data_IF_746710352163
#
_entry.id   IF_746710352163
#
_cell.length_a   1.000
_cell.length_b   1.000
_cell.length_c   1.000
_cell.angle_alpha   90.00
_cell.angle_beta   90.00
_cell.angle_gamma   90.00
#
_symmetry.space_group_name_H-M   'P 1'
#
loop_
_entity.id
_entity.type
_entity.pdbx_description
1 polymer ?
#
# COMPACT_ATOMS: atom_id res chain seq x y z
N UNK A 1 -27.11 20.70 -16.40
CA UNK A 1 -25.75 19.90 -16.90
C UNK A 1 -25.17 20.39 -15.71
N UNK A 2 -25.36 20.12 -14.52
CA UNK A 2 -24.51 20.04 -13.45
C UNK A 2 -22.71 19.85 -13.73
N UNK A 3 -21.62 20.95 -13.57
CA UNK A 3 -20.02 20.89 -13.80
C UNK A 3 -19.11 20.83 -12.83
N UNK A 4 -18.85 19.39 -13.29
CA UNK A 4 -18.11 18.84 -12.79
C UNK A 4 -16.63 19.73 -11.96
N UNK A 5 -16.37 20.90 -12.40
CA UNK A 5 -15.81 22.05 -11.74
C UNK A 5 -15.66 22.57 -10.58
N UNK A 6 -17.42 22.66 -10.02
CA UNK A 6 -17.91 22.79 -9.02
C UNK A 6 -17.09 22.45 -7.26
N UNK A 7 -17.54 20.55 -7.75
CA UNK A 7 -16.99 19.49 -6.84
C UNK A 7 -15.21 19.81 -6.20
N UNK A 8 -14.79 19.74 -7.15
CA UNK A 8 -13.24 20.55 -7.00
C UNK A 8 -12.85 21.75 -5.84
N UNK A 9 -13.81 22.50 -6.08
CA UNK A 9 -13.01 23.76 -5.68
C UNK A 9 -14.03 23.92 -4.19
N UNK A 10 -14.85 22.84 -3.71
CA UNK A 10 -15.43 22.87 -2.24
C UNK A 10 -14.21 22.87 -1.60
N UNK A 11 -14.54 23.61 -0.46
CA UNK A 11 -13.85 23.65 0.76
C UNK A 11 -13.52 22.03 1.45
N UNK A 12 -14.83 21.06 1.18
CA UNK A 12 -14.81 20.04 1.86
C UNK A 12 -14.09 18.50 0.91
N UNK A 13 -13.91 19.01 -0.17
CA UNK A 13 -12.79 18.11 -1.20
C UNK A 13 -11.67 18.61 -1.03
N UNK A 14 -10.98 19.92 -1.02
CA UNK A 14 -9.81 20.32 -0.51
C UNK A 14 -9.69 19.55 1.06
N UNK A 15 -10.37 19.76 2.43
CA UNK A 15 -9.99 19.35 3.12
C UNK A 15 -9.69 17.87 3.12
N UNK A 16 -10.37 17.03 2.54
CA UNK A 16 -10.09 15.42 1.92
C UNK A 16 -8.91 15.20 1.25
N UNK A 17 -8.76 15.89 0.27
CA UNK A 17 -7.49 15.67 -0.89
C UNK A 17 -6.42 16.60 -1.14
N UNK A 18 -6.65 17.44 -0.97
CA UNK A 18 -5.49 19.02 -0.79
C UNK A 18 -4.64 19.34 0.37
N UNK A 19 -5.35 18.51 2.01
CA UNK A 19 -4.42 18.53 3.13
C UNK A 19 -2.90 18.87 3.29
N UNK A 20 -2.60 17.77 1.98
CA UNK A 20 -1.08 17.36 2.61
C UNK A 20 -0.80 16.75 1.24
N UNK A 21 -0.09 17.92 0.23
CA UNK A 21 0.81 17.45 -0.94
C UNK A 21 2.02 16.72 -0.37
N UNK A 22 2.19 16.34 0.63
CA UNK A 22 3.58 15.69 1.56
C UNK A 22 2.87 14.95 2.38
N UNK A 23 1.94 13.92 2.42
CA UNK A 23 1.92 12.48 3.05
C UNK A 23 1.97 12.32 4.11
N UNK A 24 1.27 13.59 4.82
CA UNK A 24 1.28 13.53 6.20
C UNK A 24 0.85 12.13 6.71
N UNK A 25 1.14 11.17 7.73
CA UNK A 25 1.19 10.09 8.93
C UNK A 25 -0.40 9.92 8.83
N UNK A 26 -0.90 9.77 8.54
CA UNK A 26 -2.20 9.41 8.84
C UNK A 26 -2.94 8.73 10.02
N UNK A 27 -3.22 10.23 11.14
CA UNK A 27 -2.79 9.24 13.00
C UNK A 27 -4.19 8.65 13.07
N UNK A 28 -5.30 9.03 12.37
CA UNK A 28 -6.52 8.52 12.25
C UNK A 28 -6.91 7.59 12.01
N UNK A 29 -6.04 6.75 11.15
CA UNK A 29 -6.32 5.09 10.42
C UNK A 29 -6.19 4.46 12.08
N UNK A 30 -6.86 3.40 12.03
CA UNK A 30 -6.71 2.33 13.19
C UNK A 30 -5.76 1.50 12.95
N UNK A 31 -4.49 1.86 14.16
CA UNK A 31 -3.40 1.93 14.47
C UNK A 31 -3.52 0.69 14.74
N UNK A 32 -2.70 -0.70 14.09
CA UNK A 32 -1.95 -2.04 14.84
C UNK A 32 -0.99 -1.90 15.10
N UNK A 33 -1.00 -1.74 16.10
CA UNK A 33 0.20 -1.72 17.61
C UNK A 33 0.31 -3.07 17.16
N UNK A 34 1.76 -3.35 16.07
CA UNK A 34 2.66 -4.48 16.52
C UNK A 34 3.47 -4.17 17.96
N UNK A 35 3.07 -4.42 18.85
CA UNK A 35 3.39 -4.54 20.19
C UNK A 35 3.69 -5.93 20.66
N UNK A 36 3.31 -7.17 19.95
CA UNK A 36 3.55 -8.41 20.64
C UNK A 36 3.72 -9.38 19.37
N UNK A 37 4.84 -9.27 19.86
CA UNK A 37 5.63 -9.94 18.73
C UNK A 37 5.27 -11.86 18.93
N UNK A 38 4.49 -12.17 19.62
CA UNK A 38 4.15 -13.39 20.21
C UNK A 38 3.17 -13.78 19.32
N UNK A 39 1.92 -13.37 19.05
CA UNK A 39 1.17 -13.46 18.07
C UNK A 39 1.18 -12.83 16.77
N UNK A 40 1.26 -13.86 15.97
CA UNK A 40 0.91 -14.29 14.55
C UNK A 40 -0.60 -13.49 14.75
N UNK A 41 -1.04 -12.85 13.52
CA UNK A 41 -2.44 -12.28 13.78
C UNK A 41 -3.47 -13.60 13.79
N UNK A 42 -4.11 -13.53 14.80
CA UNK A 42 -4.92 -14.22 15.37
C UNK A 42 -5.73 -14.19 15.28
N UNK A 43 -6.23 -12.45 14.84
CA UNK A 43 -7.69 -12.39 14.75
C UNK A 43 -7.35 -11.29 13.31
N UNK A 44 -7.76 -11.64 12.41
CA UNK A 44 -8.01 -10.72 10.85
C UNK A 44 -6.33 -9.71 11.02
N UNK A 45 -6.30 -8.85 9.71
CA UNK A 45 -5.61 -7.62 9.52
C UNK A 45 -6.17 -6.69 10.18
N UNK A 46 -7.67 -6.41 10.32
CA UNK A 46 -8.69 -5.94 10.19
C UNK A 46 -8.45 -5.61 11.45
N UNK A 47 -8.93 -4.65 12.72
CA UNK A 47 -9.33 -4.63 14.21
C UNK A 47 -10.88 -4.30 13.68
N UNK A 48 -11.67 -5.29 14.50
CA UNK A 48 -13.17 -5.25 14.24
C UNK A 48 -13.80 -4.29 15.34
N UNK A 49 -14.42 -3.28 14.87
CA UNK A 49 -15.17 -2.58 15.88
C UNK A 49 -16.75 -2.47 15.34
N UNK A 50 -17.19 -2.88 14.59
CA UNK A 50 -18.78 -2.97 14.36
C UNK A 50 -19.27 -4.43 13.80
N UNK A 51 -17.95 -5.31 13.98
CA UNK A 51 -18.50 -6.73 12.97
C UNK A 51 -19.56 -6.80 12.18
N UNK A 52 -19.23 -6.24 10.75
CA UNK A 52 -20.19 -6.00 9.65
C UNK A 52 -19.30 -6.66 8.99
N UNK A 53 -20.31 -6.92 7.80
CA UNK A 53 -19.24 -7.41 6.27
C UNK A 53 -18.77 -6.71 5.28
N UNK A 54 -18.27 -5.55 6.09
CA UNK A 54 -17.85 -4.47 5.48
C UNK A 54 -15.99 -4.69 5.96
N UNK A 55 -16.25 -4.45 7.54
CA UNK A 55 -14.89 -5.41 8.25
C UNK A 55 -13.93 -6.56 7.93
N UNK A 56 -15.31 -7.27 7.30
CA UNK A 56 -14.53 -8.21 6.98
C UNK A 56 -14.19 -8.71 5.29
N UNK A 57 -14.89 -7.45 4.26
CA UNK A 57 -14.46 -7.30 3.49
C UNK A 57 -13.33 -6.98 3.38
N UNK A 58 -13.09 -5.95 4.40
CA UNK A 58 -11.29 -5.46 4.65
C UNK A 58 -10.32 -6.33 4.87
N UNK A 59 -11.04 -7.16 5.63
CA UNK A 59 -9.73 -8.14 6.09
C UNK A 59 -9.45 -9.50 4.84
N UNK A 60 -10.75 -9.46 4.35
CA UNK A 60 -10.23 -10.13 3.25
C UNK A 60 -9.44 -9.54 1.76
N UNK A 61 -9.21 -8.54 1.55
CA UNK A 61 -8.73 -7.52 0.86
C UNK A 61 -7.60 -7.50 1.03
N UNK A 62 -7.66 -6.88 2.68
CA UNK A 62 -6.05 -7.25 3.07
C UNK A 62 -5.15 -8.11 2.93
N UNK A 63 -5.69 -9.09 3.59
CA UNK A 63 -5.40 -10.11 3.05
C UNK A 63 -4.56 -10.71 1.98
N UNK A 64 -5.37 -10.93 0.50
CA UNK A 64 -5.04 -10.91 -0.53
C UNK A 64 -4.08 -9.40 -0.58
N UNK A 65 -3.90 -8.48 -0.30
CA UNK A 65 -2.83 -7.59 -0.50
C UNK A 65 -2.04 -8.09 -0.11
N UNK A 66 -1.67 -8.86 1.40
CA UNK A 66 -0.07 -9.16 1.83
C UNK A 66 0.54 -10.28 0.85
N UNK A 67 -0.83 -11.07 0.50
CA UNK A 67 -0.04 -12.14 -0.80
C UNK A 67 0.35 -11.27 -2.00
N UNK A 68 0.11 -10.36 -2.29
CA UNK A 68 0.12 -9.31 -3.63
C UNK A 68 1.53 -8.96 -3.18
N UNK A 69 1.98 -8.23 -1.95
CA UNK A 69 3.04 -8.02 -1.63
C UNK A 69 4.08 -8.57 -1.19
N UNK A 70 3.91 -10.13 -1.30
CA UNK A 70 5.05 -11.28 -1.13
C UNK A 70 5.42 -11.33 -2.58
N UNK A 71 4.10 -11.48 -3.51
CA UNK A 71 4.90 -11.99 -4.66
C UNK A 71 5.23 -10.33 -5.35
N UNK A 72 4.91 -9.35 -5.58
CA UNK A 72 5.91 -7.91 -5.56
C UNK A 72 7.26 -7.87 -4.88
N UNK A 73 7.48 -8.24 -3.92
CA UNK A 73 8.94 -8.75 -3.22
C UNK A 73 9.35 -9.81 -3.84
N UNK A 74 9.22 -10.80 -4.41
CA UNK A 74 9.96 -11.99 -5.48
C UNK A 74 10.52 -11.11 -6.28
N UNK A 75 9.59 -10.69 -7.34
CA UNK A 75 9.51 -10.00 -8.63
C UNK A 75 10.90 -8.67 -8.22
N UNK A 76 10.71 -8.40 -7.33
CA UNK A 76 11.52 -7.16 -7.06
C UNK A 76 13.10 -7.98 -6.96
N UNK A 77 12.99 -9.17 -6.61
CA UNK A 77 14.37 -9.81 -6.36
C UNK A 77 14.84 -10.40 -7.81
N UNK A 78 13.96 -11.05 -8.37
CA UNK A 78 14.12 -11.43 -9.39
C UNK A 78 14.63 -10.31 -10.48
N UNK A 79 13.97 -9.26 -10.99
CA UNK A 79 14.73 -8.17 -11.34
C UNK A 79 15.53 -7.72 -10.73
N UNK A 80 16.03 -7.39 -9.84
CA UNK A 80 17.39 -6.90 -9.17
C UNK A 80 18.45 -7.85 -9.70
N UNK A 81 18.56 -9.26 -9.28
CA UNK A 81 19.00 -9.95 -10.19
C UNK A 81 19.36 -10.04 -10.94
N UNK A 82 18.30 -9.96 -12.54
CA UNK A 82 18.35 -9.78 -13.93
C UNK A 82 19.20 -8.46 -13.90
N UNK A 83 18.99 -7.14 -13.64
CA UNK A 83 19.45 -5.89 -13.85
C UNK A 83 20.58 -5.86 -13.36
N UNK A 84 21.48 -7.05 -12.78
CA UNK A 84 22.83 -6.59 -12.11
C UNK A 84 23.79 -7.58 -12.65
N UNK A 85 22.86 -8.92 -13.57
CA UNK A 85 23.18 -9.64 -14.67
C UNK A 85 23.49 -8.97 -16.23
N UNK A 86 22.47 -8.01 -16.20
CA UNK A 86 22.41 -7.45 -17.58
C UNK A 86 23.43 -6.18 -17.72
N UNK A 87 24.01 -5.11 -16.46
CA UNK A 87 24.60 -4.71 -16.21
C UNK A 87 26.55 -5.22 -16.60
N UNK A 88 26.28 -6.46 -15.76
CA UNK A 88 27.44 -6.78 -16.33
C UNK A 88 27.96 -7.64 -17.14
N UNK A 89 26.52 -7.75 -18.27
CA UNK A 89 27.03 -8.21 -19.76
C UNK A 89 26.87 -6.92 -20.16
N UNK A 90 26.45 -5.91 -20.19
CA UNK A 90 27.01 -4.34 -20.75
C UNK A 90 28.09 -3.99 -20.59
N UNK A 91 28.91 -4.40 -19.79
CA UNK A 91 30.41 -3.90 -19.05
C UNK A 91 31.09 -4.53 -20.47
N UNK A 92 30.96 -5.97 -20.34
CA UNK A 92 31.39 -6.68 -21.24
C UNK A 92 31.58 -6.58 -22.94
N UNK A 93 30.26 -5.80 -23.18
CA UNK A 93 30.38 -5.53 -24.64
C UNK A 93 30.77 -3.99 -24.67
N UNK A 94 30.95 -3.08 -23.49
CA UNK A 94 31.85 -1.88 -23.57
C UNK A 94 33.38 -1.83 -23.30
N UNK A 95 33.66 -3.23 -23.52
CA UNK A 95 35.13 -3.17 -22.98
C UNK A 95 35.86 -3.77 -24.16
N UNK A 96 34.36 -4.07 -25.36
CA UNK A 96 35.18 -4.57 -26.36
C UNK A 96 34.78 -3.51 -27.36
#
# INVERSE_FOLDING_TARGET
LFRADDFEKNSEYAKAWKKDDDGGVISDQPRITVGDSSMGPQGGYVTRITNDAREDEMDENIQQVSTMVGNLRNMAIDMSTEVSNQNRQLDRIHDK
#
